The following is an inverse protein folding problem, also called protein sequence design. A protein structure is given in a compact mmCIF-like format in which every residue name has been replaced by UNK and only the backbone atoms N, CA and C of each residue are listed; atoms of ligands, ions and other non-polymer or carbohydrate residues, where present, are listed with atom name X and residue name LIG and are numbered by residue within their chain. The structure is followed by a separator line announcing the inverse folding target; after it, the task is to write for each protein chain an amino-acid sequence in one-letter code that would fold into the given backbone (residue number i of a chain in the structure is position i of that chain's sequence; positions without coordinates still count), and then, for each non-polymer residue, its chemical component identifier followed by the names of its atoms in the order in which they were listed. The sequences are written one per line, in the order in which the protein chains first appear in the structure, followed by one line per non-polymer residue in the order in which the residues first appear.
data_IF_961581891123
#
_entry.id   IF_961581891123
#
_cell.length_a   1.000
_cell.length_b   1.000
_cell.length_c   1.000
_cell.angle_alpha   90.00
_cell.angle_beta   90.00
_cell.angle_gamma   90.00
#
_symmetry.space_group_name_H-M   'P 1'
#
loop_
_entity.id
_entity.type
_entity.pdbx_description
1 polymer ?
#
# COMPACT_ATOMS: atom_id res chain seq x y z
N UNK A 1 30.13 37.81 42.72
CA UNK A 1 30.31 37.35 41.16
C UNK A 1 30.28 36.05 40.09
N UNK A 2 30.47 34.87 41.12
CA UNK A 2 30.56 33.15 40.73
C UNK A 2 29.06 32.67 40.57
N UNK A 3 27.89 33.37 41.08
CA UNK A 3 26.95 33.36 41.21
C UNK A 3 25.46 33.29 39.75
N UNK A 4 26.63 34.96 39.35
CA UNK A 4 25.77 34.74 37.92
C UNK A 4 26.21 34.37 36.94
N UNK A 5 27.82 33.93 37.07
CA UNK A 5 27.78 33.14 35.84
C UNK A 5 27.45 31.28 35.98
N UNK A 6 26.75 30.56 37.13
CA UNK A 6 26.79 29.70 37.51
C UNK A 6 24.93 29.49 36.68
N UNK A 7 24.35 30.55 36.82
CA UNK A 7 22.63 31.04 36.40
C UNK A 7 22.47 31.03 35.00
N UNK A 8 23.58 31.70 34.52
CA UNK A 8 23.99 32.12 33.38
C UNK A 8 23.99 30.84 31.93
N UNK A 9 25.30 29.83 32.77
CA UNK A 9 25.14 28.52 31.92
C UNK A 9 24.48 27.25 32.47
N UNK A 10 23.38 27.83 33.26
CA UNK A 10 22.27 26.70 33.77
C UNK A 10 21.33 27.16 32.61
N UNK A 11 21.07 28.49 32.37
CA UNK A 11 20.02 28.63 31.43
C UNK A 11 20.60 28.73 29.56
N UNK A 12 21.37 28.86 29.95
CA UNK A 12 21.82 28.13 28.17
C UNK A 12 22.18 27.21 28.13
N UNK A 13 22.19 25.81 29.27
CA UNK A 13 22.14 24.63 28.78
C UNK A 13 20.56 24.17 28.58
N UNK A 14 19.69 24.71 29.61
CA UNK A 14 18.72 24.37 29.54
C UNK A 14 17.85 25.07 28.32
N UNK A 15 18.00 25.86 27.64
CA UNK A 15 17.57 26.37 26.47
C UNK A 15 18.36 25.69 24.94
N UNK A 16 19.55 25.27 25.24
CA UNK A 16 19.89 24.04 24.49
C UNK A 16 19.54 22.47 24.09
N UNK A 17 18.99 22.05 25.59
CA UNK A 17 18.28 21.21 25.23
C UNK A 17 17.00 21.30 24.89
N UNK A 18 16.65 22.29 25.56
CA UNK A 18 14.67 22.58 24.50
C UNK A 18 14.98 22.74 22.97
N UNK A 19 15.94 23.07 22.25
CA UNK A 19 16.02 23.65 21.34
C UNK A 19 16.63 22.08 20.18
N UNK A 20 17.72 21.31 20.76
CA UNK A 20 17.62 19.88 20.72
C UNK A 20 16.33 19.21 20.22
N UNK A 21 15.40 18.92 21.64
CA UNK A 21 14.25 18.53 21.48
C UNK A 21 13.29 19.24 20.36
N UNK A 22 12.95 20.38 20.02
CA UNK A 22 12.54 20.78 19.06
C UNK A 22 12.57 20.22 18.08
N UNK A 23 13.95 20.44 17.53
CA UNK A 23 14.68 19.46 16.24
C UNK A 23 14.19 18.20 15.67
N UNK A 24 14.53 17.50 17.00
CA UNK A 24 14.01 15.76 17.05
C UNK A 24 12.98 15.44 16.73
N UNK A 25 11.98 16.70 17.29
CA UNK A 25 10.69 16.89 17.06
C UNK A 25 9.86 16.69 15.73
N UNK A 26 10.75 17.83 15.26
CA UNK A 26 10.37 17.85 13.80
C UNK A 26 10.71 17.29 12.91
N UNK A 27 12.36 16.79 12.79
CA UNK A 27 12.74 15.90 12.31
C UNK A 27 11.69 14.74 12.06
N UNK A 28 11.39 13.98 13.50
CA UNK A 28 10.25 12.75 13.25
C UNK A 28 8.84 13.12 12.85
N UNK A 29 8.38 14.24 13.16
CA UNK A 29 6.66 14.72 12.53
C UNK A 29 7.34 15.08 10.90
N UNK A 30 8.36 15.19 10.19
CA UNK A 30 8.47 15.43 8.77
C UNK A 30 8.58 14.16 8.10
N UNK A 31 9.36 13.24 8.58
CA UNK A 31 9.57 12.05 8.66
C UNK A 31 8.46 11.16 8.21
N UNK A 32 7.29 11.17 9.44
CA UNK A 32 5.91 10.52 9.66
C UNK A 32 5.37 11.64 8.36
N UNK A 33 5.45 12.61 8.05
CA UNK A 33 4.67 13.07 7.01
C UNK A 33 5.19 12.49 5.73
N UNK A 34 6.26 12.28 5.91
CA UNK A 34 6.78 11.64 4.46
C UNK A 34 6.19 10.60 4.27
N UNK A 35 6.54 9.50 4.85
CA UNK A 35 5.61 8.48 4.76
C UNK A 35 4.10 8.60 4.47
N UNK A 36 3.37 9.27 5.40
CA UNK A 36 2.02 9.20 4.62
C UNK A 36 2.01 9.71 3.54
N UNK A 37 2.26 10.66 3.13
CA UNK A 37 2.50 11.16 2.01
C UNK A 37 2.77 10.25 0.69
N UNK A 38 3.98 9.15 0.76
CA UNK A 38 4.06 8.12 0.41
C UNK A 38 3.17 6.87 -0.30
N UNK A 39 3.05 6.90 1.40
CA UNK A 39 1.48 5.37 1.40
C UNK A 39 0.35 6.03 0.45
N UNK A 40 0.15 7.58 0.65
CA UNK A 40 -1.45 7.87 -0.14
C UNK A 40 -1.14 8.24 -1.56
N UNK A 41 0.13 8.17 -2.08
CA UNK A 41 0.24 8.43 -3.28
C UNK A 41 0.61 7.19 -4.14
N UNK A 42 0.97 6.08 -3.46
CA UNK A 42 0.37 4.38 -3.59
C UNK A 42 -0.43 4.01 -3.67
N UNK A 43 -1.27 4.80 -2.73
CA UNK A 43 -2.59 4.06 -2.70
C UNK A 43 -3.45 4.63 -3.36
N UNK A 44 -3.17 6.05 -4.28
CA UNK A 44 -3.57 6.49 -4.99
C UNK A 44 -3.24 5.84 -6.85
N UNK A 45 -2.16 5.66 -6.77
CA UNK A 45 -1.94 4.87 -8.17
C UNK A 45 -2.66 2.79 -7.84
N UNK A 46 -2.65 2.71 -7.26
CA UNK A 46 -3.70 1.24 -6.97
C UNK A 46 -5.07 1.74 -7.92
N UNK A 47 -5.58 2.98 -6.85
CA UNK A 47 -6.94 2.84 -7.21
C UNK A 47 -7.23 3.29 -8.42
N UNK A 48 -6.29 4.33 -8.73
CA UNK A 48 -6.55 4.19 -10.60
C UNK A 48 -6.06 3.38 -11.12
N UNK A 49 -5.06 2.48 -10.71
CA UNK A 49 -4.98 1.15 -11.85
C UNK A 49 -6.44 -0.15 -11.26
N UNK A 50 -6.81 -0.07 -10.27
CA UNK A 50 -8.14 -0.57 -10.24
C UNK A 50 -9.61 0.41 -11.08
N UNK A 51 -9.56 1.38 -11.21
CA UNK A 51 -10.48 2.43 -12.11
C UNK A 51 -10.21 2.03 -13.41
N UNK A 52 -8.85 1.28 -14.06
CA UNK A 52 -8.62 0.83 -15.42
C UNK A 52 -9.41 -0.95 -15.39
N UNK A 53 -9.85 -1.47 -14.36
CA UNK A 53 -9.93 -2.77 -14.71
C UNK A 53 -11.98 -2.89 -14.12
N UNK A 54 -12.03 -2.63 -15.09
CA UNK A 54 -14.05 -2.68 -15.47
C UNK A 54 -14.22 -4.22 -15.96
N UNK A 55 -15.57 -4.77 -14.82
CA UNK A 55 -16.10 -5.58 -15.60
C UNK A 55 -16.84 -6.18 -16.84
N UNK A 56 -16.00 -7.08 -17.65
CA UNK A 56 -16.91 -6.58 -19.10
C UNK A 56 -15.19 -6.71 -20.09
N UNK A 57 -14.44 -6.16 -19.32
CA UNK A 57 -12.84 -6.43 -20.53
C UNK A 57 -12.10 -7.48 -20.13
N UNK A 58 -11.69 -7.70 -21.07
CA UNK A 58 -10.69 -8.78 -21.57
C UNK A 58 -9.67 -8.07 -20.55
N UNK A 59 -8.39 -9.18 -19.84
CA UNK A 59 -7.72 -8.54 -19.30
C UNK A 59 -6.01 -8.38 -19.93
N UNK A 60 -5.80 -9.05 -21.19
CA UNK A 60 -5.19 -8.71 -22.46
C UNK A 60 -4.73 -7.26 -22.40
N UNK A 61 -6.38 -6.67 -22.46
CA UNK A 61 -6.43 -4.87 -23.03
C UNK A 61 -6.12 -3.81 -22.12
N UNK A 62 -5.86 -4.71 -20.39
CA UNK A 62 -5.78 -3.57 -19.40
C UNK A 62 -4.04 -4.33 -19.02
N UNK A 63 -4.05 -5.62 -18.85
CA UNK A 63 -2.36 -6.08 -18.48
C UNK A 63 -0.82 -5.18 -18.46
N UNK A 64 -0.97 -4.73 -20.19
CA UNK A 64 0.18 -3.57 -20.06
C UNK A 64 0.26 -2.58 -19.31
N UNK A 65 -1.28 -1.90 -19.31
CA UNK A 65 -1.38 -0.38 -18.14
C UNK A 65 -1.49 -0.93 -16.77
N UNK A 66 -1.60 -2.32 -16.49
CA UNK A 66 -1.22 -2.71 -15.14
C UNK A 66 0.18 -2.37 -14.48
N UNK A 67 1.06 -2.90 -15.70
CA UNK A 67 2.58 -2.51 -15.68
C UNK A 67 3.54 -3.31 -14.13
N UNK A 68 4.49 -4.06 -14.44
CA UNK A 68 5.41 -4.61 -13.44
C UNK A 68 4.87 -5.07 -11.96
N UNK A 69 3.24 -5.13 -11.98
CA UNK A 69 3.10 -5.62 -10.36
C UNK A 69 3.29 -6.98 -10.88
N UNK A 70 3.98 -7.67 -10.33
CA UNK A 70 3.70 -9.13 -10.01
C UNK A 70 2.70 -10.08 -9.79
N UNK A 71 2.47 -10.77 -11.06
CA UNK A 71 1.20 -11.47 -11.17
C UNK A 71 1.40 -12.43 -10.73
N UNK A 72 0.99 -13.28 -9.89
CA UNK A 72 0.22 -15.08 -9.33
C UNK A 72 -0.94 -15.12 -10.39
N UNK A 73 -1.17 -16.30 -11.33
CA UNK A 73 -2.06 -16.14 -11.75
C UNK A 73 -2.27 -17.69 -10.76
N UNK A 74 -3.78 -17.84 -10.73
CA UNK A 74 -4.14 -18.82 -10.28
C UNK A 74 -5.31 -19.82 -11.00
N UNK A 75 -5.10 -20.59 -11.44
CA UNK A 75 -6.51 -21.32 -12.41
C UNK A 75 -7.25 -22.66 -11.67
N UNK A 76 -6.91 -23.21 -10.09
CA UNK A 76 -7.14 -23.79 -9.45
C UNK A 76 -8.57 -23.23 -8.55
N UNK A 77 -9.37 -24.52 -8.82
CA UNK A 77 -10.70 -24.05 -7.60
C UNK A 77 -10.09 -23.62 -6.51
N UNK A 78 -9.14 -24.94 -6.17
CA UNK A 78 -8.62 -25.05 -4.51
C UNK A 78 -7.52 -23.55 -4.42
N UNK A 79 -6.58 -23.51 -5.19
CA UNK A 79 -6.08 -22.50 -5.25
C UNK A 79 -6.61 -21.38 -5.06
N UNK A 80 -7.32 -20.69 -6.13
CA UNK A 80 -8.47 -19.67 -6.02
C UNK A 80 -8.86 -19.50 -4.71
N UNK A 81 -9.64 -20.21 -4.06
CA UNK A 81 -10.14 -20.45 -2.95
C UNK A 81 -9.15 -20.11 -1.70
N UNK A 82 -8.38 -20.90 -1.43
CA UNK A 82 -7.36 -20.64 -0.47
C UNK A 82 -6.64 -19.36 -0.54
N UNK A 83 -6.53 -18.79 -1.81
CA UNK A 83 -5.64 -17.31 -1.93
C UNK A 83 -6.43 -16.37 -2.58
N UNK A 84 -7.81 -16.51 -2.59
CA UNK A 84 -8.63 -15.09 -2.32
C UNK A 84 -8.89 -14.29 -1.40
N UNK A 85 -8.27 -13.00 -0.82
CA UNK A 85 -8.43 -12.68 0.11
C UNK A 85 -9.65 -11.74 0.30
N UNK A 86 -10.69 -11.40 -0.33
CA UNK A 86 -11.83 -10.60 -0.61
C UNK A 86 -13.00 -12.05 -0.27
N UNK A 87 -13.10 -12.83 -1.18
CA UNK A 87 -13.92 -13.85 -1.66
C UNK A 87 -14.18 -15.27 -1.17
N UNK A 88 -14.36 -15.79 -0.24
CA UNK A 88 -14.22 -17.32 -0.10
C UNK A 88 -15.70 -17.85 -0.15
N UNK A 89 -16.36 -17.47 -1.01
CA UNK A 89 -17.63 -18.12 -1.55
C UNK A 89 -17.33 -18.90 -2.96
N UNK A 90 -17.69 -20.27 -2.48
CA UNK A 90 -17.45 -21.69 -3.53
C UNK A 90 -18.03 -21.28 -4.25
N UNK A 91 -19.16 -21.08 -4.92
CA UNK A 91 -20.04 -20.98 -5.64
C UNK A 91 -19.69 -19.50 -6.86
N UNK A 92 -18.58 -18.39 -6.35
CA UNK A 92 -18.01 -17.03 -6.94
C UNK A 92 -17.16 -17.79 -7.24
N UNK A 93 -16.24 -18.29 -6.74
CA UNK A 93 -14.90 -19.10 -7.21
C UNK A 93 -14.67 -20.08 -8.09
N UNK A 94 -15.65 -20.97 -8.47
CA UNK A 94 -15.86 -21.96 -8.96
C UNK A 94 -15.85 -21.69 -10.39
N UNK A 95 -14.52 -22.05 -11.32
CA UNK A 95 -14.68 -21.53 -12.88
C UNK A 95 -14.18 -20.42 -13.06
N UNK A 96 -14.05 -19.66 -12.16
CA UNK A 96 -12.43 -17.93 -11.71
C UNK A 96 -11.70 -18.69 -12.09
N UNK A 97 -10.61 -17.45 -12.81
CA UNK A 97 -9.27 -17.55 -12.66
C UNK A 97 -8.82 -16.46 -11.60
N UNK A 98 -8.24 -16.80 -11.19
CA UNK A 98 -7.49 -15.32 -9.97
C UNK A 98 -6.05 -15.29 -10.49
N UNK A 99 -6.02 -13.80 -10.14
CA UNK A 99 -4.58 -12.55 -10.89
C UNK A 99 -4.77 -11.68 -9.58
N UNK A 100 -3.13 -12.07 -8.80
CA UNK A 100 -3.22 -11.40 -7.90
C UNK A 100 -1.84 -10.52 -8.29
N UNK A 101 -2.29 -9.14 -8.17
CA UNK A 101 -1.15 -7.98 -8.37
C UNK A 101 -0.92 -7.55 -7.10
N UNK A 102 0.20 -7.53 -6.55
CA UNK A 102 1.23 -6.85 -5.37
C UNK A 102 1.92 -6.40 -6.12
N UNK A 103 1.58 -5.18 -5.38
CA UNK A 103 2.95 -3.97 -5.53
C UNK A 103 3.88 -4.31 -3.90
N UNK A 104 5.25 -4.75 -4.57
CA UNK A 104 6.09 -5.08 -3.60
C UNK A 104 7.09 -4.27 -3.20
N UNK A 105 6.61 -2.52 -3.83
CA UNK A 105 7.82 -1.64 -3.32
C UNK A 105 7.34 -0.68 -2.32
N UNK A 106 5.92 -0.58 -1.77
CA UNK A 106 5.21 -0.23 -0.92
C UNK A 106 5.48 -0.94 0.55
N UNK A 107 5.38 -0.01 1.84
CA UNK A 107 5.54 -0.27 3.06
C UNK A 107 4.81 -1.04 3.70
N UNK A 108 3.67 -0.78 3.51
CA UNK A 108 1.93 -1.40 3.40
C UNK A 108 2.28 -2.79 2.21
N UNK A 109 1.77 -4.05 2.46
CA UNK A 109 1.66 -5.11 1.31
C UNK A 109 0.48 -5.01 0.91
N UNK A 110 0.22 -3.75 0.02
CA UNK A 110 -0.98 -3.55 -1.06
C UNK A 110 -1.11 -4.82 -2.54
N UNK A 111 -2.23 -4.77 -2.66
CA UNK A 111 -2.14 -5.92 -3.84
C UNK A 111 -3.80 -5.62 -4.13
N UNK A 112 -4.22 -6.58 -5.10
CA UNK A 112 -5.05 -6.60 -6.16
C UNK A 112 -5.34 -7.90 -6.89
N UNK A 113 -7.15 -8.38 -6.23
CA UNK A 113 -7.24 -9.80 -6.78
C UNK A 113 -8.06 -9.36 -7.96
N UNK A 114 -7.73 -10.12 -9.38
CA UNK A 114 -8.73 -10.04 -10.15
C UNK A 114 -9.15 -11.46 -10.43
N UNK A 115 -10.69 -11.75 -10.44
CA UNK A 115 -11.25 -12.46 -10.94
C UNK A 115 -11.87 -12.52 -12.30
N UNK A 116 -11.43 -13.69 -13.03
CA UNK A 116 -11.75 -13.75 -14.68
C UNK A 116 -12.86 -15.09 -15.03
N UNK A 117 -13.73 -15.17 -15.87
CA UNK A 117 -13.96 -16.03 -16.27
C UNK A 117 -13.03 -16.91 -16.95
N UNK A 118 -13.67 -17.96 -17.64
CA UNK A 118 -13.36 -19.22 -18.65
C UNK A 118 -13.03 -18.34 -19.97
N UNK A 119 -13.23 -17.54 -20.05
CA UNK A 119 -12.80 -16.62 -21.39
C UNK A 119 -11.88 -15.32 -21.43
N UNK A 120 -11.33 -15.64 -19.68
CA UNK A 120 -10.39 -14.55 -19.91
C UNK A 120 -11.36 -13.16 -19.99
N UNK A 121 -12.54 -13.05 -19.64
CA UNK A 121 -12.88 -11.53 -18.86
C UNK A 121 -13.21 -11.17 -17.18
N UNK A 122 -13.04 -10.14 -17.12
CA UNK A 122 -13.02 -9.64 -16.16
C UNK A 122 -14.26 -9.59 -15.09
N UNK A 123 -14.65 -10.09 -14.15
CA UNK A 123 -15.89 -10.53 -13.74
C UNK A 123 -15.55 -9.63 -12.51
N UNK A 124 -14.95 -9.69 -11.47
CA UNK A 124 -14.98 -8.30 -10.05
C UNK A 124 -13.37 -8.51 -10.42
N UNK A 125 -13.18 -7.37 -9.28
CA UNK A 125 -11.99 -6.95 -9.03
C UNK A 125 -11.86 -6.03 -7.92
N UNK A 126 -11.16 -6.50 -7.23
CA UNK A 126 -10.84 -5.79 -5.64
C UNK A 126 -9.56 -5.54 -5.10
N UNK A 127 -9.30 -4.49 -4.50
CA UNK A 127 -7.85 -3.96 -3.61
C UNK A 127 -8.05 -4.80 -2.31
N UNK A 128 -6.77 -4.86 -1.65
CA UNK A 128 -7.16 -5.33 -0.49
C UNK A 128 -5.50 -4.52 0.52
N UNK A 129 -5.12 -4.44 1.68
CA UNK A 129 -4.07 -4.05 2.17
C UNK A 129 -4.25 -5.24 3.42
N UNK A 130 -2.96 -5.60 4.05
CA UNK A 130 -2.71 -6.74 5.11
C UNK A 130 -2.05 -5.21 6.28
#
# INVERSE_FOLDING_TARGET
MAEKESTQNAVFVTQTIVIVILLVAWIMSSGLGLLFYLERSASNKLLDKLALIKPGTKLSDVKDKLGGLTIRELEKFDEVLAWSHRIKDEQFCKGKKLYIFSDVVTPTCRGMDVYMDSNDVIVYATWYQE
#
